data_IF_157694312446
#
_entry.id   IF_157694312446
#
_cell.length_a   1.000
_cell.length_b   1.000
_cell.length_c   1.000
_cell.angle_alpha   90.00
_cell.angle_beta   90.00
_cell.angle_gamma   90.00
#
_symmetry.space_group_name_H-M   'P 1'
#
loop_
_entity.id
_entity.type
_entity.pdbx_description
1 polymer ?
#
# COMPACT_ATOMS: atom_id res chain seq x y z
N UNK A 1 65.90 6.72 29.74
CA UNK A 1 65.25 7.21 28.74
C UNK A 1 64.46 5.62 28.19
N UNK A 2 63.19 5.55 29.02
CA UNK A 2 62.54 4.74 28.57
C UNK A 2 61.27 5.40 27.71
N UNK A 3 60.77 5.04 26.02
CA UNK A 3 60.34 5.22 25.51
C UNK A 3 58.87 4.38 25.48
N UNK A 4 57.72 5.45 25.95
CA UNK A 4 56.29 4.98 25.99
C UNK A 4 55.79 4.71 24.37
N UNK A 5 55.30 3.67 23.74
CA UNK A 5 55.01 3.49 22.36
C UNK A 5 53.67 3.69 22.56
N UNK A 6 52.80 4.95 22.62
CA UNK A 6 51.21 4.94 22.32
C UNK A 6 50.64 4.15 21.28
N UNK A 7 50.53 3.14 21.39
CA UNK A 7 49.27 2.47 20.87
C UNK A 7 47.64 2.67 20.17
N UNK A 8 47.58 4.17 19.72
CA UNK A 8 46.58 4.76 19.13
C UNK A 8 45.43 3.35 18.18
N UNK A 9 44.69 2.70 19.06
CA UNK A 9 43.40 1.52 18.85
C UNK A 9 42.49 2.82 18.23
N UNK A 10 42.30 2.94 16.20
CA UNK A 10 41.31 3.35 15.49
C UNK A 10 40.48 2.49 16.01
N UNK A 11 39.35 3.04 16.83
CA UNK A 11 37.69 2.14 16.50
C UNK A 11 37.29 2.57 15.26
N UNK A 12 37.15 1.87 14.74
CA UNK A 12 36.69 1.56 12.88
C UNK A 12 34.83 1.27 13.90
N UNK A 13 34.40 2.85 13.71
CA UNK A 13 32.55 2.70 14.26
C UNK A 13 32.57 2.36 12.64
N UNK A 14 31.92 0.77 12.17
CA UNK A 14 31.11 0.23 11.18
C UNK A 14 29.31 0.70 11.55
N UNK A 15 29.59 2.43 10.56
CA UNK A 15 28.02 2.03 10.31
C UNK A 15 27.36 1.13 9.69
N UNK A 16 26.90 0.25 10.21
CA UNK A 16 25.70 -0.47 9.42
C UNK A 16 24.73 0.59 9.11
N UNK A 17 24.99 1.04 7.88
CA UNK A 17 23.68 1.89 6.98
C UNK A 17 22.36 1.32 7.14
N UNK A 18 21.31 1.60 7.82
CA UNK A 18 19.87 0.91 7.95
C UNK A 18 19.72 1.42 6.56
N UNK A 19 19.56 0.17 5.75
CA UNK A 19 19.10 0.21 4.36
C UNK A 19 17.63 0.65 4.47
N UNK A 20 17.03 1.71 4.28
CA UNK A 20 15.56 2.38 4.41
C UNK A 20 14.94 1.05 2.85
N UNK A 21 14.31 0.51 3.49
CA UNK A 21 13.59 -0.60 2.80
C UNK A 21 12.58 0.46 1.31
N UNK A 22 13.84 0.62 0.59
CA UNK A 22 13.69 1.51 -0.68
C UNK A 22 12.42 0.63 -1.55
N UNK A 23 11.12 1.42 -1.64
CA UNK A 23 10.32 0.71 -2.24
C UNK A 23 10.51 0.94 -3.51
N UNK A 24 9.97 0.02 -4.62
CA UNK A 24 9.92 -0.34 -5.89
C UNK A 24 9.53 1.04 -6.95
N UNK A 25 9.72 1.24 -8.21
CA UNK A 25 9.93 2.48 -8.33
C UNK A 25 8.11 2.57 -8.51
N UNK A 26 7.60 3.70 -8.32
CA UNK A 26 5.61 4.30 -8.49
C UNK A 26 5.56 3.75 -9.83
N UNK A 27 4.27 3.37 -9.93
CA UNK A 27 3.56 3.58 -11.57
C UNK A 27 3.54 5.14 -12.01
N UNK A 28 2.91 5.68 -11.46
CA UNK A 28 2.85 7.50 -11.42
C UNK A 28 4.05 7.96 -11.52
N UNK A 29 4.26 8.63 -12.36
CA UNK A 29 5.58 10.19 -12.44
C UNK A 29 4.90 11.34 -11.78
N UNK A 30 5.92 11.94 -11.08
CA UNK A 30 5.77 13.21 -10.55
C UNK A 30 4.94 14.10 -11.33
N UNK A 31 4.43 14.19 -12.50
CA UNK A 31 3.59 14.84 -13.77
C UNK A 31 2.57 13.93 -13.76
N UNK A 32 2.20 12.91 -13.32
CA UNK A 32 0.86 12.17 -13.36
C UNK A 32 -0.06 11.80 -12.23
N UNK A 33 0.97 11.75 -11.17
CA UNK A 33 0.51 11.83 -9.76
C UNK A 33 -0.70 12.93 -9.25
N UNK A 34 -1.94 12.79 -9.23
CA UNK A 34 -2.84 13.85 -8.62
C UNK A 34 -2.27 14.61 -7.40
N UNK A 35 -2.64 15.78 -7.26
CA UNK A 35 -2.34 16.14 -6.10
C UNK A 35 -3.13 16.24 -5.06
N UNK A 36 -3.15 15.40 -3.73
CA UNK A 36 -4.30 14.67 -3.60
C UNK A 36 -4.21 16.24 -1.88
N UNK A 37 -3.52 17.51 -2.28
CA UNK A 37 -3.82 18.48 -1.13
C UNK A 37 -4.93 19.33 -1.60
N UNK A 38 -5.53 19.28 -2.73
CA UNK A 38 -6.56 19.72 -3.58
C UNK A 38 -8.20 19.10 -3.47
N UNK A 39 -7.84 17.83 -2.80
CA UNK A 39 -9.19 16.98 -2.99
C UNK A 39 -9.24 16.15 -1.23
N UNK A 40 -8.42 16.64 -0.72
CA UNK A 40 -8.18 15.94 0.93
C UNK A 40 -8.61 17.02 1.72
N UNK A 41 -9.89 16.89 3.22
CA UNK A 41 -10.16 17.66 3.66
C UNK A 41 -9.09 18.26 4.60
N UNK A 42 -9.56 19.61 4.78
CA UNK A 42 -8.35 19.96 6.34
C UNK A 42 -8.41 19.76 6.99
N UNK A 43 -7.48 19.40 8.25
CA UNK A 43 -7.33 18.35 9.45
C UNK A 43 -8.37 18.83 10.29
N UNK A 44 -9.19 18.45 11.38
CA UNK A 44 -9.83 19.11 12.77
C UNK A 44 -9.24 20.04 13.08
N UNK A 45 -9.62 21.39 13.77
CA UNK A 45 -8.95 21.76 14.54
C UNK A 45 -9.35 21.84 15.76
N UNK A 46 -8.01 22.04 17.24
CA UNK A 46 -8.39 22.31 18.13
C UNK A 46 -9.57 21.90 18.77
N UNK A 47 -10.01 23.19 18.41
CA UNK A 47 -10.88 23.75 18.98
C UNK A 47 -12.37 23.91 18.22
N UNK A 48 -12.34 23.35 16.81
CA UNK A 48 -13.56 23.39 16.15
C UNK A 48 -13.99 22.12 16.42
N UNK A 49 -15.48 22.11 16.44
CA UNK A 49 -16.41 21.14 16.80
C UNK A 49 -16.05 19.85 16.15
N UNK A 50 -15.69 19.61 15.36
CA UNK A 50 -15.29 18.14 14.13
C UNK A 50 -13.89 16.89 15.06
N UNK A 51 -13.35 18.32 16.41
CA UNK A 51 -12.35 17.90 16.73
C UNK A 51 -12.80 16.84 18.06
N UNK A 52 -14.06 16.57 18.28
CA UNK A 52 -14.73 16.05 19.32
C UNK A 52 -14.85 14.31 18.94
N UNK A 53 -14.97 14.06 17.50
CA UNK A 53 -14.20 12.84 16.91
C UNK A 53 -13.13 12.12 17.28
N UNK A 54 -11.84 13.54 17.15
CA UNK A 54 -10.67 12.79 17.20
C UNK A 54 -10.69 12.74 18.66
N UNK A 55 -10.86 13.09 19.80
CA UNK A 55 -10.85 13.21 21.08
C UNK A 55 -11.14 12.03 21.41
N UNK A 56 -12.56 11.95 21.09
CA UNK A 56 -13.34 10.56 21.78
C UNK A 56 -12.21 9.44 20.73
N UNK A 57 -11.63 9.16 19.96
CA UNK A 57 -10.80 8.43 19.55
C UNK A 57 -9.62 8.01 19.81
N UNK A 58 -9.19 9.18 20.49
CA UNK A 58 -8.18 9.35 21.48
C UNK A 58 -8.03 9.10 22.46
N UNK A 59 -8.93 8.84 23.06
CA UNK A 59 -9.12 8.36 24.62
C UNK A 59 -10.15 6.64 24.51
N UNK A 60 -10.58 6.45 23.55
CA UNK A 60 -10.99 5.06 23.13
C UNK A 60 -9.57 4.19 22.98
N UNK A 61 -8.80 4.65 22.26
CA UNK A 61 -7.37 4.05 21.78
C UNK A 61 -6.47 3.58 22.92
N UNK A 62 -6.70 4.70 24.00
CA UNK A 62 -6.01 4.60 25.20
C UNK A 62 -6.48 3.22 26.11
N UNK A 63 -7.57 3.06 25.79
CA UNK A 63 -8.79 2.00 26.58
C UNK A 63 -8.34 0.62 25.83
N UNK A 64 -7.64 1.05 24.40
CA UNK A 64 -7.35 -0.52 24.39
C UNK A 64 -5.81 -0.98 24.11
N UNK A 65 -5.06 -0.12 25.05
CA UNK A 65 -3.65 -0.16 25.03
C UNK A 65 -3.10 -1.50 25.32
N UNK A 66 -3.94 -2.12 26.68
CA UNK A 66 -3.85 -3.26 27.37
C UNK A 66 -4.42 -5.19 26.30
N UNK A 67 -3.56 -5.61 26.71
CA UNK A 67 -3.51 -7.04 26.04
C UNK A 67 -3.53 -7.42 24.78
N UNK A 68 -4.52 -8.18 24.53
CA UNK A 68 -4.31 -8.38 22.73
C UNK A 68 -4.29 -7.22 21.52
N UNK A 69 -5.47 -6.31 21.74
CA UNK A 69 -5.23 -5.47 21.12
C UNK A 69 -4.20 -4.45 21.21
N UNK A 70 -3.62 -4.48 22.43
CA UNK A 70 -2.03 -3.39 22.42
C UNK A 70 -1.33 -3.86 21.85
N UNK A 71 -1.03 -5.02 22.01
CA UNK A 71 0.03 -6.62 21.43
C UNK A 71 -0.71 -6.26 19.90
N UNK A 72 -1.26 -6.50 19.26
CA UNK A 72 -1.48 -6.33 17.75
C UNK A 72 -1.14 -5.11 17.31
N UNK A 73 -1.59 -3.90 17.91
CA UNK A 73 -0.62 -2.30 17.26
C UNK A 73 0.18 -2.29 17.20
N UNK A 74 1.12 -3.03 18.52
CA UNK A 74 2.52 -2.94 18.46
C UNK A 74 3.21 -3.82 17.43
N UNK A 75 2.89 -4.95 17.19
CA UNK A 75 3.38 -6.17 16.13
C UNK A 75 2.71 -5.39 14.70
N UNK A 76 2.49 -4.45 14.82
CA UNK A 76 1.31 -3.81 12.95
C UNK A 76 2.66 -2.47 12.77
N UNK A 77 2.83 -2.17 13.72
CA UNK A 77 4.32 -1.33 13.57
C UNK A 77 5.47 -1.30 12.93
N UNK A 78 5.61 -2.75 13.37
CA UNK A 78 7.46 -3.40 13.17
C UNK A 78 7.37 -4.18 11.47
N UNK A 79 6.02 -4.84 11.76
CA UNK A 79 6.11 -5.86 10.73
C UNK A 79 5.79 -5.41 9.14
N UNK A 80 6.91 -5.81 8.52
CA UNK A 80 6.27 -5.96 7.08
C UNK A 80 4.91 -5.92 6.57
N UNK A 81 4.37 -4.84 5.07
CA UNK A 81 3.19 -5.13 4.88
C UNK A 81 2.49 -6.51 4.33
N UNK A 82 3.86 -6.91 3.89
CA UNK A 82 3.09 -8.61 3.29
C UNK A 82 2.76 -9.45 4.29
N UNK A 83 3.87 -9.43 4.93
CA UNK A 83 3.56 -10.40 6.27
C UNK A 83 2.18 -9.82 7.11
N UNK A 84 1.93 -8.97 7.37
CA UNK A 84 0.98 -8.30 8.01
C UNK A 84 -0.03 -8.85 7.35
N UNK A 85 -0.35 -8.94 5.75
CA UNK A 85 -1.79 -9.32 4.58
C UNK A 85 -1.66 -10.79 4.53
N UNK A 86 -0.60 -11.60 4.74
CA UNK A 86 -0.46 -13.15 4.45
C UNK A 86 -1.97 -14.25 4.78
N UNK A 87 -2.02 -13.56 6.39
CA UNK A 87 -3.10 -14.48 6.61
C UNK A 87 -4.64 -14.23 5.97
N UNK A 88 -4.95 -12.78 5.56
CA UNK A 88 -6.17 -12.14 4.51
C UNK A 88 -5.97 -12.39 3.57
N UNK A 89 -4.88 -12.54 2.95
CA UNK A 89 -4.61 -13.33 1.57
C UNK A 89 -4.67 -14.86 1.26
N UNK A 90 -4.55 -15.38 2.76
CA UNK A 90 -5.02 -16.96 2.45
C UNK A 90 -3.47 -17.51 2.22
N UNK A 91 -2.67 -17.23 1.82
CA UNK A 91 -1.01 -17.70 1.52
C UNK A 91 -0.16 -16.92 2.06
N UNK A 92 0.73 -17.06 1.78
CA UNK A 92 2.45 -16.50 2.57
C UNK A 92 3.00 -16.11 1.12
N UNK A 93 2.69 -14.60 2.10
CA UNK A 93 3.47 -13.47 1.15
C UNK A 93 4.95 -13.17 1.75
N UNK A 94 5.75 -13.50 0.63
CA UNK A 94 7.12 -13.02 0.62
C UNK A 94 7.93 -13.14 -0.91
N UNK A 95 8.98 -12.52 -0.52
CA UNK A 95 10.23 -12.18 -1.80
C UNK A 95 10.11 -13.47 -2.67
N UNK A 96 9.98 -14.27 -2.01
CA UNK A 96 11.29 -16.10 -2.57
C UNK A 96 9.51 -16.76 -3.19
N UNK A 97 8.72 -16.54 -2.21
CA UNK A 97 7.36 -17.41 -2.36
C UNK A 97 6.16 -16.27 -4.08
N UNK A 98 6.33 -14.91 -3.72
CA UNK A 98 5.19 -14.40 -4.30
C UNK A 98 6.00 -13.05 -4.60
N UNK A 99 7.07 -12.95 -5.54
CA UNK A 99 7.94 -11.90 -5.73
C UNK A 99 7.13 -11.02 -6.76
N UNK A 100 5.96 -11.34 -7.82
CA UNK A 100 5.33 -11.04 -8.66
C UNK A 100 4.42 -10.12 -7.55
N UNK A 101 3.64 -10.68 -6.63
CA UNK A 101 2.43 -10.15 -5.84
C UNK A 101 3.03 -8.84 -5.07
N UNK A 102 3.88 -8.92 -4.64
CA UNK A 102 4.96 -8.44 -3.47
C UNK A 102 5.47 -6.86 -4.57
N UNK A 103 5.96 -7.32 -5.33
CA UNK A 103 6.23 -6.27 -6.43
C UNK A 103 4.92 -5.28 -7.00
N UNK A 104 4.33 -5.70 -7.01
CA UNK A 104 2.71 -4.73 -7.42
C UNK A 104 2.49 -4.09 -6.61
N UNK A 105 2.49 -4.37 -5.10
CA UNK A 105 1.45 -4.12 -4.32
C UNK A 105 2.61 -3.07 -3.57
N UNK A 106 3.92 -3.53 -3.50
CA UNK A 106 5.08 -2.35 -3.14
C UNK A 106 5.10 -1.11 -3.69
N UNK A 107 5.13 -1.70 -5.17
CA UNK A 107 4.76 -0.47 -6.23
C UNK A 107 4.22 0.76 -6.26
N UNK A 108 2.84 -0.14 -6.13
CA UNK A 108 1.47 1.27 -5.61
C UNK A 108 1.80 1.70 -4.60
N UNK A 109 2.08 1.31 -3.65
CA UNK A 109 2.39 1.41 -1.78
C UNK A 109 3.21 3.03 -2.17
N UNK A 110 4.67 2.68 -2.77
CA UNK A 110 5.28 4.25 -3.19
C UNK A 110 4.75 4.92 -3.60
N UNK A 111 3.93 4.81 -4.53
CA UNK A 111 2.83 5.89 -4.96
C UNK A 111 2.52 7.17 -4.01
N UNK A 112 1.91 5.94 -3.12
CA UNK A 112 0.45 6.53 -1.74
C UNK A 112 2.04 7.04 -1.14
N UNK A 113 3.16 6.63 -0.82
CA UNK A 113 4.23 6.74 0.13
C UNK A 113 4.48 8.83 -0.66
N UNK A 114 4.32 8.57 -1.66
CA UNK A 114 5.03 10.04 -2.21
C UNK A 114 4.07 11.15 -1.80
N UNK A 115 2.55 10.66 -2.58
CA UNK A 115 1.26 11.47 -2.16
C UNK A 115 1.05 12.11 -0.82
N UNK A 116 0.92 11.16 -0.17
CA UNK A 116 1.42 11.33 1.58
C UNK A 116 1.88 12.20 1.98
N UNK A 117 3.07 11.99 1.78
CA UNK A 117 4.46 13.29 2.13
C UNK A 117 4.13 14.49 1.89
N UNK A 118 3.76 14.94 0.57
CA UNK A 118 2.98 16.39 0.12
C UNK A 118 2.46 16.50 1.31
N UNK A 119 1.43 16.45 1.58
CA UNK A 119 0.28 16.10 2.20
C UNK A 119 -0.07 16.02 3.73
N UNK A 120 1.28 15.87 4.26
CA UNK A 120 2.07 15.93 5.62
C UNK A 120 2.53 17.72 5.42
N UNK A 121 3.51 17.70 4.63
CA UNK A 121 4.09 18.88 4.72
C UNK A 121 3.68 20.07 4.64
N UNK A 122 2.04 20.14 4.48
CA UNK A 122 1.74 21.64 3.94
C UNK A 122 0.83 21.65 5.48
N UNK A 123 0.04 20.49 5.95
CA UNK A 123 -0.73 20.37 6.86
C UNK A 123 0.04 20.27 8.48
N UNK A 124 1.25 20.41 8.33
CA UNK A 124 2.47 20.14 9.61
C UNK A 124 1.91 19.33 11.04
N UNK A 125 0.42 18.98 11.21
CA UNK A 125 -0.20 18.44 11.57
C UNK A 125 0.43 17.66 13.27
N UNK A 126 0.04 17.99 14.73
CA UNK A 126 0.60 17.52 15.73
C UNK A 126 0.32 16.13 16.43
N UNK A 127 1.09 15.23 16.32
CA UNK A 127 0.35 13.95 17.09
C UNK A 127 -0.24 14.08 18.15
N UNK A 128 -1.50 13.34 18.50
CA UNK A 128 -2.40 13.01 19.54
C UNK A 128 -0.87 13.22 21.10
N UNK A 129 -0.58 12.00 21.36
CA UNK A 129 0.55 12.23 22.61
C UNK A 129 1.10 13.42 22.59
N UNK A 130 1.84 13.90 21.52
CA UNK A 130 2.55 14.94 21.72
C UNK A 130 1.95 16.56 22.04
N UNK A 131 0.59 16.58 21.32
CA UNK A 131 -0.48 17.27 21.81
C UNK A 131 -0.86 17.45 23.03
N UNK A 132 -1.23 16.17 23.50
CA UNK A 132 -1.72 15.77 25.58
C UNK A 132 -0.10 16.58 26.06
N UNK A 133 0.66 15.85 25.55
CA UNK A 133 2.28 15.65 26.57
C UNK A 133 1.76 14.29 27.53
N UNK A 134 1.43 13.49 26.53
CA UNK A 134 1.25 12.00 27.01
C UNK A 134 1.73 10.97 26.45
N UNK A 135 2.15 10.27 27.32
CA UNK A 135 2.97 8.98 26.57
C UNK A 135 2.44 8.19 25.67
N UNK A 136 2.84 7.58 24.29
CA UNK A 136 1.91 6.81 23.68
C UNK A 136 2.38 5.19 23.96
N UNK A 137 1.80 4.42 22.88
CA UNK A 137 1.89 2.89 23.19
C UNK A 137 3.84 2.49 23.57
N UNK A 138 4.29 3.33 22.68
CA UNK A 138 5.52 3.09 22.69
C UNK A 138 6.53 3.91 22.69
N UNK A 139 6.84 4.45 24.34
CA UNK A 139 7.24 5.89 24.90
C UNK A 139 9.15 6.18 24.52
N UNK A 140 9.58 5.05 24.27
CA UNK A 140 11.06 4.91 23.42
C UNK A 140 10.98 5.52 22.02
N UNK A 141 9.75 6.23 21.37
CA UNK A 141 9.59 5.87 20.10
C UNK A 141 9.54 7.60 20.13
N UNK A 142 8.64 8.42 21.02
CA UNK A 142 8.01 9.48 21.40
C UNK A 142 8.57 10.89 20.98
N UNK A 143 9.89 10.82 20.89
CA UNK A 143 10.64 11.93 20.90
C UNK A 143 10.93 12.31 19.44
N UNK A 144 11.11 10.96 18.58
CA UNK A 144 11.38 10.61 16.98
C UNK A 144 10.08 10.81 16.33
N UNK A 145 8.95 10.05 16.58
CA UNK A 145 7.70 10.75 16.60
C UNK A 145 7.39 12.19 16.45
N UNK A 146 7.60 12.56 17.31
CA UNK A 146 7.24 13.76 17.64
C UNK A 146 7.74 14.86 17.16
N UNK A 147 8.83 14.42 16.48
CA UNK A 147 9.90 15.65 15.15
C UNK A 147 9.02 15.13 13.64
N UNK A 148 7.64 14.43 13.67
CA UNK A 148 7.45 14.50 12.03
C UNK A 148 5.50 14.81 12.53
N UNK A 149 5.16 15.11 11.28
CA UNK A 149 3.73 15.10 10.71
C UNK A 149 2.90 13.91 11.51
N UNK A 150 1.28 14.08 11.76
CA UNK A 150 0.24 13.62 11.79
C UNK A 150 -0.34 13.16 10.65
N UNK A 151 -1.07 14.27 9.89
CA UNK A 151 -2.43 14.13 8.93
C UNK A 151 -1.04 14.07 7.58
N UNK A 152 -1.81 13.36 6.81
CA UNK A 152 -1.91 12.04 6.67
C UNK A 152 -1.44 10.76 7.45
N UNK A 153 -2.15 9.91 8.20
CA UNK A 153 -1.32 8.73 8.35
C UNK A 153 -0.54 7.96 7.43
N UNK A 154 0.88 8.03 7.05
CA UNK A 154 1.46 6.89 6.21
C UNK A 154 1.53 5.96 6.16
N UNK A 155 1.30 5.25 7.47
CA UNK A 155 1.50 3.87 7.57
C UNK A 155 -0.09 3.21 7.14
N UNK A 156 -1.01 4.24 7.75
CA UNK A 156 -2.42 3.77 7.16
C UNK A 156 -2.62 4.15 5.47
N UNK A 157 -2.18 4.75 4.85
CA UNK A 157 -1.94 4.99 4.08
C UNK A 157 -1.53 4.27 2.96
N UNK A 158 -0.39 3.47 3.54
CA UNK A 158 0.20 2.11 2.59
C UNK A 158 -0.41 1.57 2.60
N UNK A 159 -1.06 0.73 4.35
CA UNK A 159 -1.23 -0.11 4.29
C UNK A 159 -2.72 -0.72 3.67
N UNK A 160 -3.66 1.16 3.40
CA UNK A 160 -4.84 0.92 2.64
C UNK A 160 -4.35 0.01 1.08
N UNK A 161 -3.52 1.40 0.72
CA UNK A 161 -2.97 0.72 -0.50
C UNK A 161 -2.74 -0.37 -1.37
N UNK A 162 -2.02 -1.13 -0.27
CA UNK A 162 -1.76 -2.38 -0.33
C UNK A 162 -2.55 -3.10 -0.12
N UNK A 163 -3.20 -3.31 0.29
CA UNK A 163 -4.78 -3.81 0.94
C UNK A 163 -5.66 -3.80 -0.71
N UNK A 164 -5.66 -2.36 -1.28
CA UNK A 164 -6.97 -2.73 -2.52
C UNK A 164 -5.94 -3.08 -3.51
N UNK A 165 -4.86 -3.09 -3.73
CA UNK A 165 -4.04 -3.42 -4.45
C UNK A 165 -3.87 -4.90 -4.79
N UNK A 166 -4.28 -5.92 -3.31
CA UNK A 166 -4.47 -7.29 -2.87
C UNK A 166 -5.67 -7.57 -3.10
N UNK A 167 -6.90 -6.59 -3.14
CA UNK A 167 -8.40 -7.14 -3.92
C UNK A 167 -8.11 -7.17 -5.08
N UNK A 168 -7.43 -6.69 -5.80
CA UNK A 168 -7.33 -6.77 -7.43
C UNK A 168 -6.87 -8.33 -7.71
N UNK A 169 -6.05 -8.98 -7.38
CA UNK A 169 -5.46 -10.25 -7.46
C UNK A 169 -6.34 -11.19 -6.60
N UNK A 170 -6.54 -10.68 -6.01
CA UNK A 170 -8.01 -12.04 -5.52
C UNK A 170 -8.93 -11.38 -4.47
N UNK A 171 -9.98 -11.04 -5.89
CA UNK A 171 -11.10 -10.78 -5.23
C UNK A 171 -11.76 -11.44 -4.31
N UNK A 172 -11.94 -12.65 -4.09
CA UNK A 172 -12.74 -13.58 -3.43
C UNK A 172 -12.46 -13.38 -2.01
N UNK A 173 -11.01 -12.86 -1.63
CA UNK A 173 -10.35 -12.44 -0.35
C UNK A 173 -10.71 -10.81 0.17
N UNK A 174 -11.88 -10.32 -0.74
CA UNK A 174 -11.35 -8.81 -0.71
C UNK A 174 -12.20 -8.27 1.06
N UNK A 175 -13.19 -9.59 1.49
CA UNK A 175 -13.45 -8.87 3.00
C UNK A 175 -12.52 -9.46 3.82
N UNK A 176 -11.81 -10.34 4.05
CA UNK A 176 -10.93 -10.74 4.65
C UNK A 176 -9.68 -9.38 4.67
N UNK A 177 -9.42 -9.12 3.78
CA UNK A 177 -8.39 -8.07 3.54
C UNK A 177 -8.38 -6.88 3.61
N UNK A 178 -9.61 -6.51 3.34
CA UNK A 178 -10.55 -5.14 3.86
C UNK A 178 -10.21 -4.98 5.48
N UNK A 179 -10.89 -5.83 6.11
CA UNK A 179 -11.20 -6.00 7.84
C UNK A 179 -9.56 -5.93 7.89
N UNK A 180 -8.66 -6.33 7.54
CA UNK A 180 -7.21 -6.78 8.09
C UNK A 180 -6.58 -4.83 8.04
N UNK A 181 -6.89 -4.49 6.69
CA UNK A 181 -6.41 -3.20 6.60
C UNK A 181 -7.73 -1.81 7.36
N UNK A 182 -8.67 -2.54 7.65
CA UNK A 182 -8.77 -0.94 8.63
C UNK A 182 -8.59 -1.60 10.25
N UNK A 183 -8.02 -2.69 10.81
CA UNK A 183 -7.36 -3.13 12.08
C UNK A 183 -6.44 -2.42 12.04
N UNK A 184 -5.11 -2.65 10.80
CA UNK A 184 -4.17 -2.18 10.74
C UNK A 184 -3.85 -0.70 10.61
N UNK A 185 -4.91 0.25 10.10
CA UNK A 185 -4.90 1.59 10.24
C UNK A 185 -5.67 2.06 11.56
N UNK A 186 -6.49 1.39 12.05
CA UNK A 186 -6.82 1.67 13.34
C UNK A 186 -6.11 1.72 14.79
N UNK A 187 -5.11 0.81 14.43
CA UNK A 187 -3.77 0.46 15.87
C UNK A 187 -3.89 1.38 15.28
N UNK A 188 -2.92 2.56 14.42
CA UNK A 188 -2.18 4.36 14.73
C UNK A 188 -3.06 4.43 15.53
N UNK A 189 -4.34 4.93 15.96
CA UNK A 189 -4.88 5.15 16.83
C UNK A 189 -4.55 4.77 18.32
N UNK A 190 -5.11 3.13 18.21
CA UNK A 190 -4.12 2.33 19.78
C UNK A 190 -3.12 3.18 20.17
N UNK A 191 -2.27 2.70 19.11
CA UNK A 191 -0.89 3.12 19.14
C UNK A 191 -0.57 4.65 20.09
N UNK A 192 -1.76 5.93 19.41
CA UNK A 192 -1.63 7.16 19.95
C UNK A 192 -0.92 7.74 19.00
N UNK A 193 -0.45 7.73 17.77
CA UNK A 193 0.31 8.05 17.06
C UNK A 193 -0.61 8.90 16.34
N UNK A 194 -1.55 8.67 15.97
CA UNK A 194 -2.67 9.56 14.77
C UNK A 194 -3.72 9.62 15.59
N UNK A 195 -4.60 10.57 14.83
CA UNK A 195 -5.75 11.39 14.97
C UNK A 195 -6.90 9.86 14.25
N UNK A 196 -8.00 10.09 14.33
CA UNK A 196 -8.95 9.20 14.07
C UNK A 196 -9.27 9.80 12.65
N UNK A 197 -9.30 11.39 12.25
CA UNK A 197 -9.30 12.29 10.96
C UNK A 197 -7.98 11.99 10.22
N UNK A 198 -6.61 11.92 10.94
CA UNK A 198 -5.72 11.10 9.90
C UNK A 198 -5.73 9.80 9.70
N UNK A 199 -6.52 9.02 9.78
CA UNK A 199 -6.84 7.63 9.41
C UNK A 199 -7.92 7.61 8.25
N UNK A 200 -9.10 8.66 8.22
CA UNK A 200 -10.14 8.56 7.57
C UNK A 200 -9.62 9.42 6.41
N UNK A 201 -8.56 10.53 6.20
CA UNK A 201 -7.55 10.75 5.19
C UNK A 201 -6.65 10.09 4.53
N UNK A 202 -6.20 8.63 5.31
CA UNK A 202 -5.64 8.07 4.56
C UNK A 202 -5.96 7.59 4.04
N UNK A 203 -6.89 6.87 4.06
CA UNK A 203 -7.70 6.19 3.58
C UNK A 203 -8.62 6.34 2.09
N UNK A 204 -9.00 7.78 2.01
CA UNK A 204 -9.63 8.68 1.03
C UNK A 204 -8.42 8.90 0.25
N UNK A 205 -7.36 9.06 0.66
CA UNK A 205 -5.98 9.22 -0.36
C UNK A 205 -5.66 8.24 -0.82
N UNK A 206 -5.34 7.38 -0.57
CA UNK A 206 -5.08 5.79 -1.15
C UNK A 206 -6.23 5.37 -2.15
N UNK A 207 -7.62 5.47 -1.54
CA UNK A 207 -8.60 5.07 -2.36
C UNK A 207 -8.54 5.91 -3.75
N UNK A 208 -8.48 7.36 -3.45
CA UNK A 208 -8.37 8.38 -4.69
C UNK A 208 -7.32 8.36 -5.75
N UNK A 209 -5.94 8.08 -4.77
CA UNK A 209 -5.23 7.56 -5.84
C UNK A 209 -4.63 6.46 -6.43
N UNK A 210 -5.49 5.26 -6.23
CA UNK A 210 -5.55 3.75 -6.65
C UNK A 210 -6.58 3.88 -7.98
N UNK A 211 -7.03 5.09 -8.44
CA UNK A 211 -7.72 4.71 -9.10
C UNK A 211 -7.15 5.58 -10.56
N UNK A 212 -6.03 6.18 -10.04
CA UNK A 212 -5.07 6.54 -10.93
C UNK A 212 -4.50 5.27 -11.25
N UNK A 213 -3.72 4.78 -10.24
CA UNK A 213 -2.83 3.66 -10.31
C UNK A 213 -3.05 2.05 -11.28
N UNK A 214 -3.94 2.41 -10.82
CA UNK A 214 -4.96 0.36 -11.38
C UNK A 214 -5.25 0.76 -12.96
N UNK A 215 -5.33 2.21 -13.55
CA UNK A 215 -5.79 2.16 -14.78
C UNK A 215 -4.09 1.97 -15.96
N UNK A 216 -3.25 2.00 -15.19
CA UNK A 216 -1.35 2.38 -15.58
C UNK A 216 -1.26 0.65 -16.54
N UNK A 217 -1.15 1.17 -17.51
CA UNK A 217 -1.05 0.20 -18.28
C UNK A 217 0.34 -0.95 -17.66
N UNK A 218 1.22 -0.24 -16.80
CA UNK A 218 2.47 -1.12 -16.48
C UNK A 218 1.60 -1.50 -15.01
N UNK A 219 0.63 -1.30 -14.40
CA UNK A 219 0.24 -2.12 -13.28
C UNK A 219 -0.49 -3.06 -13.80
N UNK A 220 -1.33 -2.79 -14.76
CA UNK A 220 -2.08 -4.17 -15.30
C UNK A 220 -1.60 -5.12 -16.04
N UNK A 221 -0.26 -4.94 -16.40
CA UNK A 221 0.58 -5.82 -17.32
C UNK A 221 1.38 -6.53 -15.94
N UNK A 222 1.39 -5.65 -14.89
CA UNK A 222 2.17 -6.27 -13.50
C UNK A 222 1.00 -7.31 -12.62
N UNK A 223 -0.35 -6.94 -13.06
CA UNK A 223 -1.48 -7.61 -12.11
C UNK A 223 -1.71 -8.75 -13.05
N UNK A 224 -1.45 -8.33 -14.47
CA UNK A 224 -1.65 -10.31 -14.79
C UNK A 224 -0.40 -11.50 -14.31
N UNK A 225 0.76 -10.99 -13.68
CA UNK A 225 1.88 -11.89 -13.55
C UNK A 225 1.36 -11.94 -12.31
N UNK A 226 0.62 -11.02 -11.22
CA UNK A 226 0.64 -11.22 -9.43
C UNK A 226 -0.39 -12.15 -9.72
N UNK A 227 -1.76 -11.73 -10.53
CA UNK A 227 -2.91 -12.85 -10.63
C UNK A 227 -1.69 -14.65 -10.85
N UNK A 228 -1.45 -14.68 -12.07
CA UNK A 228 -1.02 -16.01 -12.33
C UNK A 228 0.11 -17.19 -11.36
N UNK A 229 0.68 -16.11 -10.54
CA UNK A 229 1.44 -16.18 -9.51
C UNK A 229 0.55 -16.78 -8.31
N UNK A 230 -0.66 -15.98 -7.86
CA UNK A 230 -1.57 -16.51 -7.11
C UNK A 230 -2.50 -17.43 -7.09
N UNK A 231 -2.76 -17.92 -8.82
CA UNK A 231 -3.73 -18.77 -8.96
C UNK A 231 -2.87 -20.05 -8.91
N UNK A 232 -1.24 -19.80 -9.16
CA UNK A 232 -0.59 -21.08 -9.44
C UNK A 232 0.28 -21.45 -7.66
N UNK A 233 -0.05 -21.08 -6.88
CA UNK A 233 -0.14 -21.42 -5.53
C UNK A 233 -1.70 -21.66 -4.80
N UNK A 234 -2.67 -21.28 -5.09
CA UNK A 234 -3.97 -22.02 -4.74
C UNK A 234 -4.86 -22.74 -5.33
N UNK A 235 -4.24 -22.95 -6.77
CA UNK A 235 -5.18 -23.67 -7.58
C UNK A 235 -6.53 -23.23 -7.81
N UNK A 236 -6.94 -21.79 -7.28
CA UNK A 236 -8.47 -20.97 -7.64
C UNK A 236 -8.45 -20.43 -8.79
N UNK A 237 -9.28 -20.51 -9.25
CA UNK A 237 -9.80 -19.46 -10.62
C UNK A 237 -9.86 -17.95 -9.94
N UNK A 238 -9.46 -17.20 -10.10
CA UNK A 238 -9.73 -15.63 -9.87
C UNK A 238 -11.31 -15.09 -10.03
N UNK A 239 -11.70 -15.73 -11.07
CA UNK A 239 -12.90 -15.19 -11.88
C UNK A 239 -12.69 -14.61 -13.14
N UNK A 240 -11.62 -14.28 -13.03
CA UNK A 240 -11.36 -12.83 -14.39
C UNK A 240 -9.62 -13.68 -14.97
N UNK A 241 -10.48 -14.86 -15.99
CA UNK A 241 -9.44 -15.14 -16.96
C UNK A 241 -8.23 -14.28 -17.31
N UNK A 242 -7.12 -14.42 -17.25
CA UNK A 242 -6.41 -13.80 -17.49
C UNK A 242 -6.55 -13.94 -19.00
N UNK A 243 -6.57 -13.08 -20.00
CA UNK A 243 -6.79 -13.31 -21.38
C UNK A 243 -5.03 -14.49 -21.71
N UNK A 244 -6.49 -15.30 -22.59
CA UNK A 244 -5.35 -16.75 -22.59
C UNK A 244 -4.08 -15.93 -23.60
N UNK A 245 -3.08 -16.58 -23.38
CA UNK A 245 -2.47 -16.47 -24.30
C UNK A 245 -2.82 -17.20 -25.70
N UNK A 246 -3.34 -16.26 -26.59
CA UNK A 246 -3.56 -16.62 -27.82
C UNK A 246 -2.43 -17.20 -28.18
N UNK A 247 -2.26 -18.57 -28.66
CA UNK A 247 -1.47 -19.38 -29.26
C UNK A 247 -1.81 -18.77 -30.86
N UNK A 248 -0.61 -18.23 -31.16
CA UNK A 248 -0.85 -17.81 -32.69
C UNK A 248 -1.13 -18.46 -34.23
N UNK A 249 -1.09 -19.83 -33.35
CA UNK A 249 -1.56 -20.95 -34.50
C UNK A 249 -2.25 -21.66 -34.62
N UNK A 250 -3.44 -21.05 -33.74
CA UNK A 250 -4.59 -21.70 -33.73
C UNK A 250 -5.40 -22.21 -34.94
N UNK A 251 -6.26 -23.14 -35.86
CA UNK A 251 -7.14 -22.75 -36.83
C UNK A 251 -8.21 -22.18 -36.84
N UNK A 252 -8.61 -21.85 -35.60
CA UNK A 252 -10.20 -21.46 -35.29
C UNK A 252 -10.45 -20.17 -35.88
N UNK A 253 -11.77 -20.22 -36.56
CA UNK A 253 -11.90 -18.91 -37.45
C UNK A 253 -12.05 -17.56 -36.35
N UNK A 254 -12.12 -16.68 -37.01
CA UNK A 254 -11.82 -15.09 -36.60
C UNK A 254 -13.35 -14.70 -36.96
N UNK A 255 -13.47 -13.61 -35.76
CA UNK A 255 -14.95 -13.35 -36.37
C UNK A 255 -14.74 -11.72 -35.91
N UNK A 256 -15.42 -10.60 -36.83
CA UNK A 256 -15.40 -9.17 -36.80
C UNK A 256 -16.32 -9.11 -35.03
N UNK A 257 -16.59 -7.44 -34.95
CA UNK A 257 -17.50 -7.65 -33.65
C UNK A 257 -19.12 -7.72 -34.19
N UNK A 258 -19.33 -7.38 -35.45
CA UNK A 258 -21.09 -7.98 -35.77
C UNK A 258 -21.10 -9.36 -36.16
N UNK A 259 -20.22 -10.21 -35.78
CA UNK A 259 -20.16 -12.00 -35.43
C UNK A 259 -20.14 -12.33 -36.91
N UNK A 260 -19.61 -11.60 -37.82
CA UNK A 260 -18.98 -12.37 -39.28
C UNK A 260 -17.82 -12.63 -39.35
N UNK A 261 -17.52 -14.37 -39.45
CA UNK A 261 -16.26 -14.71 -40.02
C UNK A 261 -15.48 -14.25 -40.72
N UNK A 262 -14.41 -13.55 -40.74
CA UNK A 262 -13.54 -12.20 -41.40
C UNK A 262 -12.03 -12.98 -41.50
N UNK A 263 -11.10 -12.68 -42.20
CA UNK A 263 -9.35 -12.78 -42.00
C UNK A 263 -9.28 -11.49 -41.55
N UNK A 264 -8.29 -11.91 -40.73
CA UNK A 264 -7.46 -10.33 -40.00
C UNK A 264 -6.62 -9.84 -41.04
N UNK A 265 -6.77 -8.52 -41.05
CA UNK A 265 -6.03 -7.58 -42.28
C UNK A 265 -4.90 -6.82 -41.35
N UNK A 266 -3.45 -7.30 -41.90
CA UNK A 266 -2.54 -6.41 -40.77
C UNK A 266 -2.32 -5.13 -40.92
N UNK A 267 -2.94 -4.10 -42.36
CA UNK A 267 -2.47 -2.59 -42.24
C UNK A 267 -3.87 -1.96 -41.38
N UNK A 268 -5.08 -3.00 -40.55
CA UNK A 268 -5.88 -1.81 -39.73
C UNK A 268 -6.74 -2.49 -38.89
N UNK A 269 -6.27 -1.50 -37.51
CA UNK A 269 -6.22 -1.51 -36.63
C UNK A 269 -8.25 -1.78 -36.22
N UNK A 270 -8.34 -3.43 -35.99
CA UNK A 270 -9.45 -3.87 -35.61
C UNK A 270 -9.49 -4.73 -34.86
N UNK A 271 -11.07 -4.62 -34.09
CA UNK A 271 -11.22 -5.92 -32.84
C UNK A 271 -12.01 -6.61 -33.83
N UNK A 272 -11.17 -8.10 -33.27
CA UNK A 272 -12.08 -9.21 -33.71
C UNK A 272 -12.12 -10.09 -32.80
N UNK A 273 -12.53 -11.06 -32.66
CA UNK A 273 -12.63 -12.65 -31.60
C UNK A 273 -12.79 -13.85 -32.56
N UNK A 274 -11.55 -14.30 -31.26
CA UNK A 274 -11.45 -15.82 -32.01
C UNK A 274 -11.72 -16.49 -30.60
N UNK A 275 -12.15 -17.92 -30.62
CA UNK A 275 -12.53 -18.31 -29.28
C UNK A 275 -13.44 -17.83 -27.93
N UNK A 276 -13.90 -16.81 -28.67
CA UNK A 276 -14.60 -15.55 -27.43
C UNK A 276 -13.89 -14.67 -26.80
N UNK A 277 -12.35 -14.58 -27.31
CA UNK A 277 -11.52 -13.45 -27.08
C UNK A 277 -11.21 -12.67 -28.00
N UNK A 278 -11.41 -11.15 -27.34
CA UNK A 278 -11.38 -10.34 -28.34
C UNK A 278 -9.56 -9.83 -28.39
N UNK A 279 -9.11 -9.77 -29.58
CA UNK A 279 -8.02 -9.31 -29.88
C UNK A 279 -7.77 -7.91 -30.85
N UNK A 280 -6.67 -7.42 -30.96
CA UNK A 280 -6.69 -6.41 -31.79
C UNK A 280 -5.43 -6.66 -33.12
N UNK A 281 -5.67 -6.89 -34.60
CA UNK A 281 -4.78 -7.20 -35.06
C UNK A 281 -3.24 -5.77 -35.49
N UNK A 282 -2.36 -6.55 -35.10
CA UNK A 282 -1.35 -5.73 -35.38
C UNK A 282 -0.86 -5.04 -37.00
#
# INVERSE_FOLDING_TARGET
MKYRLFTLQLLLFAFAGMASAQFPDPFLSDDTRPDATQWLPDPPSLTGGDFANDFYYYQWGKTQREGESGERALSDESTPLYKVFSEAMGIELSYDKTPEIIFLAESATSDAYRSNKTVKNLYQRRRPFATFNEPSLKPEEDEAEASSYSYPSTHATNGWMFALTLCTIAPERTEEIMNRAREYALNRVICGYHWKSDIDASLMLASGLFTNVVVTEAYQQQLIRSRNEYVTLTGESTGISATPNVDVNHSSPVYNIQGQQVSPRSNIRQVYIRDGVKFISQ
#
